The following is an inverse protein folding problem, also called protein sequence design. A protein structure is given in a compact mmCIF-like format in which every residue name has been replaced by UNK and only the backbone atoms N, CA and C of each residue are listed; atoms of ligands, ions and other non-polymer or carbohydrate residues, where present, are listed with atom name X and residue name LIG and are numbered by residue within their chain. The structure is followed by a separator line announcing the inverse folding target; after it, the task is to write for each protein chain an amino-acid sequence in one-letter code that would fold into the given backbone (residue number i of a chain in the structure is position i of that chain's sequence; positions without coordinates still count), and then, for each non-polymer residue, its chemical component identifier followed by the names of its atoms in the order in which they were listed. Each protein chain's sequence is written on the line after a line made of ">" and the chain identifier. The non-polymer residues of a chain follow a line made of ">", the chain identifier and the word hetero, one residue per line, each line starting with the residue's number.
data_IF_644995128376
#
_entry.id   IF_644995128376
#
_cell.length_a   1.000
_cell.length_b   1.000
_cell.length_c   1.000
_cell.angle_alpha   90.00
_cell.angle_beta   90.00
_cell.angle_gamma   90.00
#
_symmetry.space_group_name_H-M   'P 1'
#
loop_
_entity.id
_entity.type
_entity.pdbx_description
1 polymer ?
#
# COMPACT_ATOMS: atom_id res chain seq x y z
N UNK A 1 7.53 3.66 -64.64
CA UNK A 1 6.48 3.64 -63.05
C UNK A 1 7.39 2.78 -61.95
N UNK A 2 7.82 3.93 -60.91
CA UNK A 2 8.37 3.00 -60.18
C UNK A 2 7.30 2.79 -58.83
N UNK A 3 7.08 1.72 -58.13
CA UNK A 3 6.68 1.46 -57.17
C UNK A 3 6.90 2.23 -55.79
N UNK A 4 5.66 3.01 -55.08
CA UNK A 4 6.06 3.73 -53.94
C UNK A 4 5.75 2.77 -52.64
N UNK A 5 6.63 2.16 -52.06
CA UNK A 5 6.81 1.05 -51.31
C UNK A 5 6.15 2.11 -49.88
N UNK A 6 4.44 1.89 -49.32
CA UNK A 6 4.44 2.59 -48.41
C UNK A 6 4.95 1.67 -47.19
N UNK A 7 5.35 2.12 -46.32
CA UNK A 7 5.90 1.73 -44.75
C UNK A 7 4.89 2.02 -44.04
N UNK A 8 4.25 1.05 -43.92
CA UNK A 8 3.33 0.70 -42.22
C UNK A 8 4.17 0.56 -41.35
N UNK A 9 3.83 1.64 -40.38
CA UNK A 9 4.69 1.86 -39.12
C UNK A 9 3.59 1.76 -37.81
N UNK A 10 3.79 0.16 -37.64
CA UNK A 10 2.97 -0.09 -36.41
C UNK A 10 3.16 0.13 -35.26
N UNK A 11 2.40 1.40 -34.86
CA UNK A 11 3.08 1.87 -33.58
C UNK A 11 1.80 0.69 -32.22
N UNK A 12 3.05 0.16 -31.72
CA UNK A 12 2.32 -1.07 -30.61
C UNK A 12 2.33 -0.12 -29.77
N UNK A 13 1.19 0.30 -28.94
CA UNK A 13 0.82 1.17 -27.92
C UNK A 13 1.03 0.09 -26.43
N UNK A 14 2.21 -0.07 -25.73
CA UNK A 14 1.94 -0.87 -24.50
C UNK A 14 1.41 -0.52 -24.08
N UNK A 15 0.15 -1.31 -23.73
CA UNK A 15 -0.86 -0.68 -22.48
C UNK A 15 0.04 -1.33 -21.36
N UNK A 16 0.42 -0.14 -20.46
CA UNK A 16 1.39 -0.22 -18.95
C UNK A 16 0.12 -0.59 -18.24
N UNK A 17 0.06 -1.90 -18.27
CA UNK A 17 -0.81 -2.41 -16.82
C UNK A 17 -0.64 -1.62 -15.79
N UNK A 18 -1.95 -1.13 -15.19
CA UNK A 18 -2.14 0.10 -14.00
C UNK A 18 -3.05 -0.38 -13.19
N UNK A 19 -2.52 -0.53 -11.99
CA UNK A 19 -2.94 -1.20 -10.59
C UNK A 19 -4.48 -0.05 -10.38
N UNK A 20 -5.53 -0.74 -10.11
CA UNK A 20 -6.74 0.24 -10.20
C UNK A 20 -7.23 0.27 -8.68
N UNK A 21 -6.75 -0.87 -8.36
CA UNK A 21 -6.78 -1.13 -6.64
C UNK A 21 -6.27 -2.03 -6.36
N UNK A 22 -5.54 -1.70 -4.54
CA UNK A 22 -5.20 -2.24 -3.78
C UNK A 22 -6.02 -2.98 -2.80
N UNK A 23 -5.86 -4.46 -2.63
CA UNK A 23 -6.55 -5.09 -1.77
C UNK A 23 -5.49 -5.60 -0.70
N UNK A 24 -6.18 -5.46 0.92
CA UNK A 24 -5.74 -6.13 1.82
C UNK A 24 -6.36 -6.70 2.82
N UNK A 25 -5.51 -7.81 3.09
CA UNK A 25 -6.10 -8.93 4.18
C UNK A 25 -5.52 -8.94 4.94
N UNK A 26 -5.77 -8.62 6.20
CA UNK A 26 -5.22 -8.79 7.23
C UNK A 26 -5.28 -9.84 7.69
N UNK A 27 -5.90 -10.64 7.78
CA UNK A 27 -6.45 -12.10 8.46
C UNK A 27 -5.38 -12.96 7.73
N UNK A 28 -4.51 -13.13 6.33
CA UNK A 28 -4.08 -13.86 6.05
C UNK A 28 -2.67 -13.07 5.43
N UNK A 29 -2.18 -11.89 6.13
CA UNK A 29 -0.74 -11.05 6.10
C UNK A 29 -0.72 -10.61 4.61
N UNK A 30 -1.55 -10.13 3.93
CA UNK A 30 -1.38 -10.47 1.93
C UNK A 30 -2.10 -8.95 1.55
N UNK A 31 -1.26 -8.58 0.54
CA UNK A 31 -1.52 -7.57 -0.14
C UNK A 31 -1.82 -7.90 -1.18
N UNK A 32 -2.77 -7.61 -1.96
CA UNK A 32 -2.95 -7.81 -3.55
C UNK A 32 -2.92 -6.15 -4.82
N UNK A 33 -2.19 -6.41 -5.33
CA UNK A 33 -2.53 -5.64 -6.83
C UNK A 33 -3.76 -5.79 -7.81
N UNK A 34 -4.11 -5.20 -8.01
CA UNK A 34 -6.00 -5.77 -8.78
C UNK A 34 -5.39 -5.00 -10.02
N UNK A 35 -5.37 -5.10 -11.34
CA UNK A 35 -5.92 -4.35 -12.49
C UNK A 35 -7.46 -5.10 -12.91
N UNK A 36 -8.48 -4.40 -13.64
CA UNK A 36 -9.52 -4.89 -13.61
C UNK A 36 -10.08 -6.12 -13.19
N UNK A 37 -10.30 -6.05 -12.45
CA UNK A 37 -10.92 -7.20 -11.19
C UNK A 37 -9.94 -8.21 -10.98
N UNK A 38 -8.36 -8.58 -11.55
CA UNK A 38 -7.78 -9.10 -11.62
C UNK A 38 -6.47 -8.78 -10.14
N UNK A 39 -6.43 -9.96 -10.02
CA UNK A 39 -5.09 -9.92 -9.05
C UNK A 39 -4.02 -10.01 -10.06
N UNK A 40 -2.66 -8.94 -10.35
CA UNK A 40 -1.86 -9.22 -10.75
C UNK A 40 -0.38 -9.09 -9.71
N UNK A 41 -0.46 -8.87 -8.79
CA UNK A 41 0.77 -9.16 -7.64
C UNK A 41 0.24 -9.46 -6.56
N UNK A 42 1.11 -10.31 -5.71
CA UNK A 42 0.24 -9.96 -4.31
C UNK A 42 1.86 -10.39 -3.43
N UNK A 43 1.73 -9.93 -2.16
CA UNK A 43 3.00 -9.89 -1.50
C UNK A 43 2.20 -9.91 -0.10
N UNK A 44 3.53 -10.43 0.86
CA UNK A 44 3.26 -10.91 1.83
C UNK A 44 3.76 -9.86 2.65
N UNK A 45 2.63 -9.05 3.88
CA UNK A 45 2.78 -8.19 4.80
C UNK A 45 2.69 -8.26 6.21
N UNK A 46 3.41 -7.10 7.02
CA UNK A 46 3.23 -7.23 8.08
C UNK A 46 2.26 -5.99 8.44
N UNK A 47 1.64 -6.53 9.69
CA UNK A 47 0.84 -5.02 10.52
C UNK A 47 1.02 -4.56 11.54
N UNK A 48 0.38 -3.66 11.90
CA UNK A 48 0.73 -3.15 14.00
C UNK A 48 0.30 -4.29 14.65
N UNK A 49 1.05 -4.64 15.90
CA UNK A 49 1.03 -5.33 16.97
C UNK A 49 -0.44 -6.03 17.21
N UNK A 50 -1.62 -5.20 17.40
CA UNK A 50 -3.07 -5.41 16.94
C UNK A 50 -3.56 -5.61 16.07
N UNK A 51 -3.43 -6.34 15.06
CA UNK A 51 -3.96 -6.39 13.67
C UNK A 51 -5.30 -6.21 13.90
N UNK A 52 -6.04 -6.88 14.34
CA UNK A 52 -7.67 -7.44 14.19
C UNK A 52 -8.39 -6.03 14.54
N UNK A 53 -9.20 -5.69 13.94
CA UNK A 53 -10.51 -4.54 14.19
C UNK A 53 -9.80 -3.52 13.48
N UNK A 54 -10.41 -2.60 13.50
CA UNK A 54 -10.75 -1.04 12.57
C UNK A 54 -9.68 -0.24 13.84
N UNK A 55 -8.40 0.88 13.54
CA UNK A 55 -7.57 1.72 14.32
C UNK A 55 -8.98 2.79 14.34
N UNK A 56 -9.34 2.67 16.38
CA UNK A 56 -9.41 3.84 16.57
C UNK A 56 -9.27 5.06 17.35
N UNK A 57 -8.12 4.80 17.28
CA UNK A 57 -7.33 5.78 18.35
C UNK A 57 -5.43 5.41 17.91
N UNK A 58 -4.72 7.27 17.94
CA UNK A 58 -2.92 6.74 18.24
C UNK A 58 -3.04 5.86 19.52
N UNK A 59 -1.95 5.22 18.94
CA UNK A 59 -1.61 4.51 19.98
C UNK A 59 -2.27 3.00 20.26
N UNK A 60 -2.80 2.68 19.42
CA UNK A 60 -3.55 0.87 19.60
C UNK A 60 -3.31 0.18 18.92
N UNK A 61 -1.87 0.07 18.10
CA UNK A 61 -1.52 -0.59 17.46
C UNK A 61 -2.03 -0.88 16.15
N UNK A 62 -3.18 -0.85 15.50
CA UNK A 62 -4.22 -1.48 14.99
C UNK A 62 -3.80 -0.15 13.79
N UNK A 63 -3.97 -1.09 12.18
CA UNK A 63 -4.20 -1.02 10.81
C UNK A 63 -5.42 -0.90 10.95
N UNK A 64 -5.94 0.58 10.06
CA UNK A 64 -7.06 0.56 9.83
C UNK A 64 -7.96 -0.45 8.72
N UNK A 65 -9.03 -0.66 9.06
CA UNK A 65 -9.62 -0.75 8.03
C UNK A 65 -10.69 -0.18 7.36
N UNK A 66 -11.04 -0.37 5.99
CA UNK A 66 -12.00 0.27 5.14
C UNK A 66 -11.50 1.16 4.06
N UNK A 67 -12.10 2.00 3.00
CA UNK A 67 -11.65 2.21 2.12
C UNK A 67 -11.06 3.55 2.23
N UNK A 68 -9.57 4.18 1.66
CA UNK A 68 -8.24 5.01 1.61
C UNK A 68 -8.34 5.25 0.47
N UNK A 69 -7.37 6.03 0.16
CA UNK A 69 -6.70 6.40 -1.46
C UNK A 69 -4.90 6.32 -0.89
N UNK A 70 -4.70 5.90 -1.60
CA UNK A 70 -3.00 6.18 -1.69
C UNK A 70 -2.18 7.51 -2.08
N UNK A 71 -2.24 8.38 -1.61
CA UNK A 71 -2.33 9.68 -1.95
C UNK A 71 -0.99 10.89 -2.22
N UNK A 72 0.23 10.24 -1.61
CA UNK A 72 1.73 10.63 -1.77
C UNK A 72 2.88 9.67 -1.72
N UNK A 73 3.93 9.74 -2.48
CA UNK A 73 4.94 8.74 -2.31
C UNK A 73 5.97 9.46 -1.47
N UNK A 74 6.85 8.84 -0.75
CA UNK A 74 8.06 9.37 -0.03
C UNK A 74 9.24 8.82 -0.41
N UNK A 75 10.29 9.11 -0.87
CA UNK A 75 11.14 8.48 -1.66
C UNK A 75 12.29 8.42 -0.37
N UNK A 76 12.42 9.35 0.14
CA UNK A 76 13.11 9.64 1.69
C UNK A 76 12.72 9.20 2.85
N UNK A 77 12.35 7.94 3.29
CA UNK A 77 11.90 7.26 4.23
C UNK A 77 12.57 6.84 5.41
N UNK A 78 11.89 6.93 6.77
CA UNK A 78 13.50 5.92 7.80
C UNK A 78 12.86 4.72 7.71
N UNK A 79 11.97 4.63 7.06
CA UNK A 79 11.69 2.76 6.32
C UNK A 79 11.50 2.46 5.57
N UNK A 80 13.27 2.84 4.61
CA UNK A 80 13.29 3.07 3.36
C UNK A 80 12.70 3.92 2.31
N UNK A 81 11.61 3.39 1.66
CA UNK A 81 9.92 3.96 1.00
C UNK A 81 9.23 4.19 1.26
N UNK A 82 8.13 4.68 1.07
CA UNK A 82 6.64 4.73 1.62
C UNK A 82 5.95 5.40 0.89
N UNK A 83 4.40 4.72 1.22
CA UNK A 83 3.56 5.78 0.19
C UNK A 83 2.32 5.93 1.49
N UNK A 84 1.62 6.91 1.66
CA UNK A 84 1.02 7.49 2.63
C UNK A 84 -0.50 6.85 1.85
N UNK A 85 -1.21 6.48 3.52
CA UNK A 85 -2.79 6.21 3.21
C UNK A 85 -3.49 6.97 3.80
N UNK A 86 -4.72 7.32 3.25
CA UNK A 86 -5.14 8.70 3.63
C UNK A 86 -6.50 8.63 4.65
N UNK A 87 -6.10 7.74 5.52
CA UNK A 87 -5.98 7.68 7.34
C UNK A 87 -5.75 9.00 8.01
N UNK A 88 -6.49 9.51 8.89
CA UNK A 88 -7.94 9.05 8.89
C UNK A 88 -8.83 9.85 8.25
N UNK A 89 -9.72 9.63 7.51
CA UNK A 89 -10.97 9.85 6.41
C UNK A 89 -12.29 10.41 7.52
N UNK A 90 -12.51 11.58 7.13
CA UNK A 90 -13.96 12.14 7.68
C UNK A 90 -15.01 10.91 8.75
N UNK A 91 -14.71 10.13 8.35
CA UNK A 91 -15.19 8.65 9.63
C UNK A 91 -14.89 8.36 10.63
N UNK A 92 -13.43 8.56 10.33
CA UNK A 92 -12.82 8.29 11.55
C UNK A 92 -12.40 9.52 11.96
N UNK A 93 -12.42 10.29 11.54
CA UNK A 93 -12.17 11.92 12.44
C UNK A 93 -13.62 11.47 13.41
N UNK A 94 -15.20 11.84 12.73
CA UNK A 94 -15.79 11.81 13.72
C UNK A 94 -15.93 10.70 14.59
N UNK A 95 -15.65 9.52 14.18
CA UNK A 95 -15.63 8.49 15.37
C UNK A 95 -14.88 8.51 16.54
N UNK A 96 -13.66 9.29 15.93
CA UNK A 96 -12.69 9.48 17.18
C UNK A 96 -12.96 10.73 18.04
N UNK A 97 -13.69 11.80 17.55
CA UNK A 97 -14.40 12.62 18.30
C UNK A 97 -15.42 12.36 19.28
N UNK A 98 -16.08 11.50 18.57
CA UNK A 98 -17.19 10.69 19.52
C UNK A 98 -16.97 10.32 20.49
N UNK A 99 -15.49 9.45 20.35
CA UNK A 99 -14.50 8.76 21.79
C UNK A 99 -13.66 9.49 22.59
N UNK A 100 -13.75 10.93 22.30
CA UNK A 100 -12.90 12.16 22.63
C UNK A 100 -11.25 11.32 22.84
N UNK A 101 -11.05 10.77 21.59
CA UNK A 101 -9.40 10.70 21.15
C UNK A 101 -9.11 10.71 20.15
N UNK A 102 -7.53 10.68 20.09
CA UNK A 102 -6.61 11.32 18.53
C UNK A 102 -6.95 10.40 17.68
N UNK A 103 -7.02 10.09 16.65
CA UNK A 103 -7.39 8.89 15.67
C UNK A 103 -6.26 8.34 15.23
N UNK A 104 -4.58 9.61 15.80
CA UNK A 104 -3.70 9.10 15.09
C UNK A 104 -3.39 9.71 13.26
N UNK A 105 -2.71 9.17 12.65
CA UNK A 105 -2.30 9.58 11.64
C UNK A 105 -1.27 8.82 10.76
N UNK A 106 -0.76 9.25 9.91
CA UNK A 106 0.82 8.98 9.19
C UNK A 106 0.60 7.06 8.69
N UNK A 107 -0.03 6.71 8.39
CA UNK A 107 0.03 5.26 8.57
C UNK A 107 0.21 5.36 6.69
N UNK A 108 1.29 4.15 6.45
CA UNK A 108 1.94 4.15 5.65
C UNK A 108 1.96 2.75 5.27
N UNK A 109 2.01 2.29 3.82
CA UNK A 109 2.72 1.10 3.29
C UNK A 109 4.23 1.77 3.18
N UNK A 110 4.91 0.98 3.51
CA UNK A 110 6.32 1.28 3.38
C UNK A 110 7.62 -0.27 3.67
N UNK A 111 8.42 0.04 3.39
CA UNK A 111 9.90 -1.35 3.74
C UNK A 111 10.35 -1.38 5.03
N UNK A 112 11.65 -1.71 4.94
CA UNK A 112 11.84 -1.98 6.49
C UNK A 112 12.28 -0.86 7.32
N UNK A 113 13.08 -0.86 8.31
CA UNK A 113 13.43 0.14 9.40
C UNK A 113 14.74 0.41 8.33
N UNK A 114 15.51 1.17 8.38
CA UNK A 114 16.94 1.50 7.42
C UNK A 114 17.88 0.77 8.24
N UNK A 115 18.59 0.00 7.51
CA UNK A 115 19.94 -0.50 7.87
C UNK A 115 19.04 -2.13 8.64
N UNK A 116 18.39 -2.13 8.51
CA UNK A 116 17.49 -3.61 9.09
C UNK A 116 16.65 -4.66 7.61
N UNK A 117 17.31 -3.98 6.61
CA UNK A 117 16.63 -4.29 5.13
C UNK A 117 17.02 -6.30 5.15
N UNK A 118 18.07 -6.09 5.49
CA UNK A 118 18.56 -7.38 5.31
C UNK A 118 18.29 -8.70 6.40
N UNK A 119 17.35 -8.43 7.46
CA UNK A 119 16.31 -9.20 8.49
C UNK A 119 14.84 -9.55 8.09
N UNK A 120 14.77 -8.78 7.01
CA UNK A 120 13.42 -8.97 6.24
C UNK A 120 12.40 -10.53 6.44
N UNK A 121 13.35 -11.18 6.37
CA UNK A 121 12.80 -12.66 6.45
C UNK A 121 12.70 -13.26 7.85
N UNK A 122 12.91 -12.49 8.84
CA UNK A 122 12.07 -12.46 10.26
C UNK A 122 11.33 -11.70 10.49
N UNK A 123 11.99 -10.04 10.21
CA UNK A 123 10.44 -9.55 10.63
C UNK A 123 9.15 -9.65 9.85
N UNK A 124 9.29 -10.12 8.86
CA UNK A 124 7.38 -10.14 8.16
C UNK A 124 7.15 -11.62 8.77
N UNK A 125 7.82 -12.18 9.50
CA UNK A 125 6.77 -13.23 10.63
C UNK A 125 5.90 -12.91 11.33
N UNK A 126 6.27 -11.65 11.78
CA UNK A 126 5.50 -10.95 12.75
C UNK A 126 5.04 -9.76 12.72
N UNK A 127 4.08 -9.22 13.25
CA UNK A 127 3.03 -7.76 13.32
C UNK A 127 3.58 -7.15 14.02
N UNK A 128 4.80 -5.76 13.83
CA UNK A 128 5.72 -5.00 14.31
C UNK A 128 5.65 -3.83 14.35
N UNK A 129 4.53 -3.27 13.65
CA UNK A 129 4.66 -1.81 13.06
C UNK A 129 3.69 -0.68 13.96
N UNK A 130 3.29 0.32 14.45
CA UNK A 130 2.60 0.84 15.23
C UNK A 130 0.99 1.23 14.33
N UNK A 131 0.89 0.34 13.54
CA UNK A 131 -0.06 0.47 12.22
C UNK A 131 -0.17 0.89 10.68
N UNK A 132 1.11 0.73 10.36
CA UNK A 132 1.29 0.77 8.80
C UNK A 132 1.64 -0.89 8.61
N UNK A 133 1.47 -0.70 7.12
CA UNK A 133 1.57 -1.70 6.79
C UNK A 133 3.12 -1.96 6.02
N UNK A 134 3.83 -2.89 6.26
CA UNK A 134 5.34 -2.73 6.08
C UNK A 134 5.62 -4.32 5.36
N UNK A 135 5.87 -3.90 4.25
CA UNK A 135 6.90 -4.83 2.94
C UNK A 135 8.60 -5.53 3.10
N UNK A 136 8.97 -5.91 2.36
CA UNK A 136 10.21 -6.20 2.04
C UNK A 136 10.73 -5.11 1.37
N UNK A 137 12.11 -4.62 1.26
CA UNK A 137 12.34 -3.29 0.73
C UNK A 137 12.28 -3.74 -1.23
N UNK A 138 12.35 -4.99 -1.23
CA UNK A 138 12.27 -5.19 -2.88
C UNK A 138 10.70 -5.97 -3.23
N UNK A 139 9.68 -5.45 -2.34
CA UNK A 139 8.08 -5.88 -2.40
C UNK A 139 8.03 -4.53 -2.61
N UNK A 140 8.76 -3.85 -1.43
CA UNK A 140 8.18 -2.29 -1.69
C UNK A 140 9.07 -1.39 -3.00
N UNK A 141 9.64 -1.33 -3.58
CA UNK A 141 10.50 -1.24 -4.54
C UNK A 141 9.26 -1.71 -6.00
N UNK A 142 9.35 -2.81 -6.17
CA UNK A 142 8.18 -3.25 -6.88
C UNK A 142 6.65 -2.35 -6.70
N UNK A 143 5.90 -2.20 -5.74
CA UNK A 143 5.07 -1.82 -5.34
C UNK A 143 4.79 -0.02 -5.61
N UNK A 144 6.24 0.83 -5.44
CA UNK A 144 6.11 1.56 -5.82
C UNK A 144 6.24 2.22 -7.64
N UNK A 145 6.82 1.40 -7.94
CA UNK A 145 7.02 0.81 -9.58
C UNK A 145 5.87 0.56 -10.24
N UNK A 146 4.89 -0.09 -9.61
CA UNK A 146 3.69 -0.45 -10.03
C UNK A 146 2.03 0.68 -9.69
N UNK A 147 1.92 0.68 -8.47
CA UNK A 147 1.03 1.85 -8.16
C UNK A 147 1.48 2.97 -7.92
N UNK A 148 0.33 3.82 -8.84
CA UNK A 148 0.51 5.45 -8.89
C UNK A 148 -0.44 6.26 -7.77
N UNK A 149 -0.07 7.14 -7.36
CA UNK A 149 -1.18 7.88 -6.61
C UNK A 149 -1.85 8.35 -6.59
N UNK A 150 -2.69 7.85 -6.07
CA UNK A 150 -4.37 8.50 -6.03
C UNK A 150 -5.10 6.86 -6.22
N UNK A 151 -4.23 5.97 -6.22
CA UNK A 151 -5.21 4.45 -6.62
C UNK A 151 -5.61 4.29 -5.17
N UNK A 152 -7.20 3.54 -4.95
CA UNK A 152 -7.83 3.07 -4.56
C UNK A 152 -7.36 2.03 -3.30
N UNK A 153 -7.05 1.91 -1.72
CA UNK A 153 -6.71 0.81 -0.96
C UNK A 153 -7.92 0.43 -0.02
N UNK A 154 -8.38 -0.79 -0.53
CA UNK A 154 -9.14 -1.24 0.27
C UNK A 154 -8.49 -2.56 1.72
N UNK A 155 -9.28 -1.82 3.13
CA UNK A 155 -8.00 -2.81 4.33
C UNK A 155 -9.37 -3.52 4.71
N UNK A 156 -9.03 -5.26 4.86
CA UNK A 156 -10.12 -5.85 5.59
C UNK A 156 -9.56 -6.40 6.30
N UNK A 157 -10.54 -7.16 7.48
CA UNK A 157 -10.10 -8.68 8.69
C UNK A 157 -10.19 -9.71 7.66
#
# INVERSE_FOLDING_TARGET
>A
MKPILLLLTLYSFALHASVDLVKVDKSENRMMLLENGQVITEYHVAFGENPKGHKFQEGDERTPEGRYTLDYKKEDSSFYRSMHISYPNAEDEARAEDLGVSPGGFIMVHGQKNGLGWLSFLFQKFNWTDGCIALTNNDMDDFMEKVEVGTPIEIQW
#
